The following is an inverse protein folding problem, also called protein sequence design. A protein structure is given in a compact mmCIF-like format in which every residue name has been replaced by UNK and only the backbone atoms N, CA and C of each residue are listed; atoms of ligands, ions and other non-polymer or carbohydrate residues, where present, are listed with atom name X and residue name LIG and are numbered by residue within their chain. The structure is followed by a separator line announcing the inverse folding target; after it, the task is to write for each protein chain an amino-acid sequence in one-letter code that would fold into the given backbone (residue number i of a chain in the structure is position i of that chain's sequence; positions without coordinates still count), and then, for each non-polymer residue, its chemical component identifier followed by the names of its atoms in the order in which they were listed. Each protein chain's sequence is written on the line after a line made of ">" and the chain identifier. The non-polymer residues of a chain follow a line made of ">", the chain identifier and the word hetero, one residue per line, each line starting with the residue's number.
data_IF_753051866979
#
_entry.id   IF_753051866979
#
_cell.length_a   1.000
_cell.length_b   1.000
_cell.length_c   1.000
_cell.angle_alpha   90.00
_cell.angle_beta   90.00
_cell.angle_gamma   90.00
#
_symmetry.space_group_name_H-M   'P 1'
#
loop_
_entity.id
_entity.type
_entity.pdbx_description
1 polymer ?
#
# COMPACT_ATOMS: atom_id res chain seq x y z
N UNK A 1 -14.51 8.06 -52.43
CA UNK A 1 -14.86 8.76 -51.25
C UNK A 1 -14.41 7.91 -50.72
N UNK A 2 -13.33 7.35 -50.07
CA UNK A 2 -12.33 6.46 -49.47
C UNK A 2 -11.93 6.80 -47.86
N UNK A 3 -12.53 5.98 -47.14
CA UNK A 3 -12.37 6.77 -45.46
C UNK A 3 -10.58 5.79 -45.41
N UNK A 4 -10.15 6.85 -45.24
CA UNK A 4 -8.64 6.36 -44.57
C UNK A 4 -9.04 6.00 -43.16
N UNK A 5 -8.06 4.41 -42.44
CA UNK A 5 -8.61 4.29 -41.01
C UNK A 5 -7.08 5.53 -40.50
N UNK A 6 -7.45 5.71 -39.60
CA UNK A 6 -6.76 6.83 -38.35
C UNK A 6 -6.38 5.56 -37.95
N UNK A 7 -4.81 5.72 -38.18
CA UNK A 7 -3.72 4.72 -37.20
C UNK A 7 -3.76 5.59 -35.62
N UNK A 8 -4.59 5.31 -34.86
CA UNK A 8 -3.99 6.29 -33.59
C UNK A 8 -2.85 5.69 -33.03
N UNK A 9 -1.65 6.24 -33.53
CA UNK A 9 -0.67 5.84 -32.60
C UNK A 9 -0.92 5.66 -31.18
N UNK A 10 -1.27 4.60 -30.78
CA UNK A 10 -1.13 4.36 -29.24
C UNK A 10 -0.11 4.60 -28.37
N UNK A 11 0.04 6.19 -28.01
CA UNK A 11 1.20 6.24 -26.83
C UNK A 11 1.13 5.42 -25.57
N UNK A 12 2.23 4.71 -25.72
CA UNK A 12 1.84 3.80 -24.79
C UNK A 12 2.46 4.26 -23.38
N UNK A 13 1.62 4.27 -22.83
CA UNK A 13 1.81 5.20 -21.02
C UNK A 13 2.83 4.74 -20.72
N UNK A 14 4.18 5.96 -20.36
CA UNK A 14 5.09 5.59 -19.34
C UNK A 14 5.37 5.21 -18.36
N UNK A 15 5.79 3.60 -18.19
CA UNK A 15 5.79 3.37 -16.89
C UNK A 15 7.11 4.55 -16.15
N UNK A 16 6.69 4.73 -15.30
CA UNK A 16 7.93 5.77 -14.13
C UNK A 16 7.85 4.91 -12.87
N UNK A 17 9.33 5.05 -12.43
CA UNK A 17 9.71 4.60 -11.08
C UNK A 17 8.97 5.62 -10.19
N UNK A 18 8.56 4.87 -9.02
CA UNK A 18 7.79 5.45 -7.54
C UNK A 18 8.92 5.43 -6.40
N UNK A 19 8.74 6.18 -5.99
CA UNK A 19 9.31 6.27 -4.37
C UNK A 19 8.12 6.45 -3.34
N UNK A 20 7.51 5.95 -2.34
CA UNK A 20 6.99 6.83 -0.98
C UNK A 20 8.23 7.64 -0.48
N UNK A 21 7.47 8.90 -0.25
CA UNK A 21 8.50 9.43 0.72
C UNK A 21 7.14 10.59 1.06
N UNK A 22 6.57 10.35 2.57
CA UNK A 22 5.84 11.45 3.22
C UNK A 22 6.84 12.66 3.80
N UNK A 23 6.27 13.44 3.51
CA UNK A 23 6.81 14.77 3.91
C UNK A 23 6.74 14.30 5.68
N UNK A 24 7.81 15.16 6.34
CA UNK A 24 7.64 15.11 8.18
C UNK A 24 6.33 15.59 8.29
N UNK A 25 6.19 16.93 7.75
CA UNK A 25 5.13 17.55 7.98
C UNK A 25 3.94 17.08 8.16
N UNK A 26 3.47 16.22 7.54
CA UNK A 26 2.72 14.88 7.66
C UNK A 26 2.21 14.33 8.79
N UNK A 27 3.52 13.64 9.14
CA UNK A 27 3.66 12.86 10.01
C UNK A 27 3.46 13.67 11.82
N UNK A 28 4.42 14.93 11.37
CA UNK A 28 3.60 15.72 12.66
C UNK A 28 2.60 15.90 12.98
N UNK A 29 1.71 16.71 11.69
CA UNK A 29 0.17 16.47 11.50
C UNK A 29 -0.73 15.45 11.82
N UNK A 30 -0.24 14.44 11.31
CA UNK A 30 -0.98 13.23 11.96
C UNK A 30 -1.04 12.91 13.80
N UNK A 31 0.34 13.31 14.20
CA UNK A 31 0.67 12.91 15.54
C UNK A 31 -0.13 13.89 16.32
N UNK A 32 -0.23 15.04 15.67
CA UNK A 32 -1.05 16.12 16.89
C UNK A 32 -2.34 16.09 16.12
N UNK A 33 -3.12 15.27 15.48
CA UNK A 33 -4.79 15.29 15.55
C UNK A 33 -4.94 14.09 16.37
N UNK A 34 -3.73 13.10 16.00
CA UNK A 34 -4.28 11.76 17.69
C UNK A 34 -4.28 12.41 18.70
N UNK A 35 -3.39 13.05 19.08
CA UNK A 35 -3.38 13.66 20.61
C UNK A 35 -4.18 14.71 20.76
N UNK A 36 -5.54 15.42 20.07
CA UNK A 36 -6.00 16.30 20.56
C UNK A 36 -7.41 15.59 19.87
N UNK A 37 -7.32 14.42 19.94
CA UNK A 37 -8.33 13.45 19.81
C UNK A 37 -9.41 14.21 21.07
N UNK A 38 -10.76 14.57 20.60
CA UNK A 38 -12.31 14.21 21.51
C UNK A 38 -12.93 12.98 21.54
N UNK A 39 -12.41 12.41 22.58
CA UNK A 39 -13.47 10.68 22.42
C UNK A 39 -14.74 10.89 22.90
N UNK A 40 -15.67 10.13 22.32
CA UNK A 40 -16.94 9.68 22.91
C UNK A 40 -16.59 8.86 23.81
N UNK A 41 -18.20 9.00 24.77
CA UNK A 41 -18.77 7.72 25.65
C UNK A 41 -18.35 6.91 25.48
N UNK A 42 -17.96 6.27 26.58
CA UNK A 42 -17.53 4.49 26.51
C UNK A 42 -19.01 3.75 25.88
N UNK A 43 -18.45 2.95 25.40
CA UNK A 43 -19.85 1.81 25.01
C UNK A 43 -20.44 1.41 26.26
N UNK A 44 -22.13 0.87 26.02
CA UNK A 44 -23.09 0.44 27.42
C UNK A 44 -22.62 -1.34 26.97
N UNK A 45 -22.02 -1.90 26.30
CA UNK A 45 -22.01 -3.53 26.43
C UNK A 45 -20.19 -3.88 26.52
N UNK A 46 -19.84 -5.00 27.23
CA UNK A 46 -18.63 -5.26 27.78
C UNK A 46 -18.34 -6.22 26.54
N UNK A 47 -18.66 -6.37 25.09
CA UNK A 47 -18.27 -6.89 24.00
C UNK A 47 -18.04 -6.12 22.77
N UNK A 48 -17.89 -6.64 21.53
CA UNK A 48 -17.52 -5.94 20.36
C UNK A 48 -19.12 -5.99 19.45
N UNK A 49 -19.84 -6.01 19.73
CA UNK A 49 -21.41 -5.93 19.11
C UNK A 49 -21.37 -4.86 18.77
N UNK A 50 -21.01 -3.53 19.51
CA UNK A 50 -21.35 -2.04 19.54
C UNK A 50 -19.81 -1.69 18.34
N UNK A 51 -18.94 -2.48 17.77
CA UNK A 51 -17.88 -2.13 17.30
C UNK A 51 -16.69 -1.78 18.27
N UNK A 52 -15.49 -1.24 18.15
CA UNK A 52 -14.22 -1.32 18.64
C UNK A 52 -14.63 -0.72 19.97
N UNK A 53 -14.29 -1.63 20.80
CA UNK A 53 -13.99 -0.98 22.21
C UNK A 53 -12.53 0.63 22.64
N UNK A 54 -13.47 1.47 22.90
CA UNK A 54 -13.17 2.77 23.19
C UNK A 54 -11.73 2.64 23.93
N UNK A 55 -11.44 1.52 24.78
CA UNK A 55 -9.72 1.34 25.69
C UNK A 55 -9.11 0.67 24.52
N UNK A 56 -9.79 0.00 23.47
CA UNK A 56 -8.79 -0.66 22.47
C UNK A 56 -8.16 0.51 21.73
N UNK A 57 -8.99 1.13 21.01
CA UNK A 57 -8.60 2.35 20.29
C UNK A 57 -7.77 3.72 20.90
N UNK A 58 -7.69 3.48 22.28
CA UNK A 58 -7.21 4.73 23.19
C UNK A 58 -5.46 3.80 23.07
N UNK A 59 -5.80 3.16 23.12
CA UNK A 59 -5.10 2.44 23.32
C UNK A 59 -3.45 2.31 21.71
N UNK A 60 -4.34 1.82 20.42
CA UNK A 60 -4.35 2.20 19.89
C UNK A 60 -3.50 3.22 19.33
N UNK A 61 -4.35 4.36 19.17
CA UNK A 61 -4.28 5.83 19.34
C UNK A 61 -2.62 6.32 19.78
N UNK A 62 -2.55 5.50 21.00
CA UNK A 62 -1.44 6.25 22.39
C UNK A 62 -0.34 5.57 21.23
N UNK A 63 -0.29 3.84 21.02
CA UNK A 63 0.99 3.53 20.29
C UNK A 63 1.14 4.62 18.93
N UNK A 64 0.19 4.88 17.77
CA UNK A 64 0.54 5.02 16.76
C UNK A 64 1.00 6.42 16.87
N UNK A 65 0.71 7.30 18.12
CA UNK A 65 1.11 8.72 18.17
C UNK A 65 2.63 8.86 18.63
N UNK A 66 3.05 7.58 19.29
CA UNK A 66 4.39 7.88 20.42
C UNK A 66 5.22 6.51 19.96
N UNK A 67 5.08 5.40 19.40
CA UNK A 67 6.08 4.41 19.25
C UNK A 67 6.19 3.89 18.14
N UNK A 68 4.55 3.69 17.32
CA UNK A 68 4.99 3.35 15.69
C UNK A 68 5.36 4.50 14.85
N UNK A 69 6.66 3.48 14.16
CA UNK A 69 7.63 4.20 13.48
C UNK A 69 7.08 4.17 11.57
N UNK A 70 7.12 4.94 11.51
CA UNK A 70 5.73 5.15 9.93
C UNK A 70 7.08 4.59 8.91
N UNK A 71 8.37 5.28 9.07
CA UNK A 71 10.01 5.32 8.75
C UNK A 71 10.21 3.98 8.12
N UNK A 72 9.71 3.13 9.38
CA UNK A 72 10.20 1.51 9.24
C UNK A 72 9.18 0.78 7.82
N UNK A 73 7.89 1.56 7.46
CA UNK A 73 7.40 1.12 6.82
C UNK A 73 7.17 1.72 5.55
N UNK A 74 7.70 2.54 5.13
CA UNK A 74 8.12 3.37 4.34
C UNK A 74 9.31 2.72 3.68
N UNK A 75 10.25 2.47 4.65
CA UNK A 75 11.63 1.65 4.17
C UNK A 75 11.48 0.34 3.45
N UNK A 76 10.49 -0.37 4.07
CA UNK A 76 9.70 -1.75 3.76
C UNK A 76 9.07 -1.75 2.38
N UNK A 77 8.38 -0.38 2.16
CA UNK A 77 7.70 -0.41 1.05
C UNK A 77 8.82 -0.33 -0.24
N UNK A 78 9.79 0.59 0.25
CA UNK A 78 10.67 1.13 -0.84
C UNK A 78 11.94 0.29 -1.28
N UNK A 79 11.56 -0.60 -0.67
CA UNK A 79 12.50 -1.91 -0.71
C UNK A 79 12.72 -3.03 -2.06
N UNK A 80 11.22 -2.55 -2.44
CA UNK A 80 10.39 -3.18 -3.66
C UNK A 80 10.82 -2.26 -4.57
N UNK A 81 10.50 -2.49 -6.03
CA UNK A 81 10.59 -1.94 -7.22
C UNK A 81 9.35 -1.19 -7.81
N UNK A 82 8.64 -0.04 -7.02
CA UNK A 82 7.56 0.20 -7.73
C UNK A 82 7.37 1.30 -8.35
N UNK A 83 6.26 1.58 -8.98
CA UNK A 83 6.30 2.20 -10.63
C UNK A 83 4.54 2.83 -10.68
N UNK A 84 4.79 3.95 -11.53
CA UNK A 84 2.98 4.32 -11.80
C UNK A 84 3.01 5.01 -13.04
N UNK A 85 1.88 3.85 -13.77
CA UNK A 85 1.71 4.14 -14.85
C UNK A 85 0.10 4.80 -15.29
N UNK A 86 -0.29 5.50 -16.33
CA UNK A 86 -1.54 6.15 -16.40
C UNK A 86 -2.16 4.54 -17.47
N UNK A 87 -3.37 4.33 -16.75
CA UNK A 87 -4.64 3.92 -17.47
C UNK A 87 -5.69 4.32 -17.78
N UNK A 88 -6.39 4.50 -18.68
CA UNK A 88 -7.72 5.45 -18.73
C UNK A 88 -8.13 6.62 -18.44
N UNK A 89 -7.01 7.16 -18.39
CA UNK A 89 -6.89 8.92 -17.59
C UNK A 89 -6.33 8.73 -16.06
N UNK A 90 -6.53 7.46 -15.74
CA UNK A 90 -6.20 7.23 -14.03
C UNK A 90 -4.58 6.68 -13.74
N UNK A 91 -4.17 7.66 -12.63
CA UNK A 91 -2.68 7.46 -12.46
C UNK A 91 -3.07 5.69 -11.56
N UNK A 92 -2.16 4.50 -11.82
CA UNK A 92 -2.19 3.24 -11.04
C UNK A 92 -1.08 2.94 -10.86
N UNK A 93 -0.67 2.86 -9.12
CA UNK A 93 0.44 2.50 -8.51
C UNK A 93 0.29 0.89 -8.82
N UNK A 94 1.68 0.26 -8.90
CA UNK A 94 2.15 -1.28 -8.49
C UNK A 94 3.58 -1.49 -8.47
N UNK A 95 3.44 -2.84 -7.98
CA UNK A 95 5.00 -3.22 -7.38
C UNK A 95 4.90 -4.45 -8.40
N UNK A 96 6.45 -4.61 -8.56
CA UNK A 96 6.69 -4.83 -10.09
C UNK A 96 8.47 -5.63 -9.25
N UNK A 97 8.35 -6.92 -9.15
CA UNK A 97 9.39 -7.74 -8.78
C UNK A 97 9.71 -8.80 -9.45
N UNK A 98 11.20 -9.18 -10.23
CA UNK A 98 11.64 -9.96 -11.41
C UNK A 98 11.80 -11.23 -10.43
N UNK A 99 11.35 -12.53 -10.96
CA UNK A 99 12.03 -13.79 -10.27
C UNK A 99 13.39 -13.92 -11.04
N UNK A 100 14.16 -14.76 -10.24
CA UNK A 100 15.51 -14.81 -11.43
C UNK A 100 15.40 -16.35 -11.91
N UNK A 101 14.61 -17.02 -11.64
CA UNK A 101 13.97 -18.11 -12.46
C UNK A 101 13.63 -17.72 -13.93
N UNK A 102 14.27 -17.99 -14.88
CA UNK A 102 13.92 -17.79 -16.15
C UNK A 102 12.32 -17.95 -16.83
N UNK A 103 11.38 -19.23 -16.41
CA UNK A 103 10.55 -19.64 -16.79
C UNK A 103 9.57 -19.53 -15.61
N UNK A 104 9.43 -18.33 -14.91
CA UNK A 104 8.32 -18.11 -13.47
C UNK A 104 7.42 -17.18 -14.06
N UNK A 105 6.14 -18.26 -13.54
CA UNK A 105 5.06 -17.43 -14.26
C UNK A 105 4.85 -16.35 -13.56
N UNK A 106 4.39 -15.74 -14.54
CA UNK A 106 3.69 -14.12 -14.17
C UNK A 106 2.54 -14.00 -13.59
N UNK A 107 2.77 -13.30 -12.38
CA UNK A 107 1.34 -13.16 -11.30
C UNK A 107 1.06 -11.83 -10.73
N UNK A 108 -0.35 -11.45 -11.17
CA UNK A 108 -0.52 -10.53 -10.57
C UNK A 108 -1.65 -10.79 -9.54
N UNK A 109 -1.23 -9.94 -8.58
CA UNK A 109 -2.10 -9.93 -7.33
C UNK A 109 -2.50 -8.72 -7.03
N UNK A 110 -3.86 -8.69 -6.53
CA UNK A 110 -4.64 -7.53 -6.06
C UNK A 110 -4.96 -7.50 -4.61
N UNK A 111 -5.03 -6.75 -3.57
CA UNK A 111 -5.67 -6.82 -2.56
C UNK A 111 -7.30 -6.29 -3.01
N UNK A 112 -8.05 -6.47 -1.92
CA UNK A 112 -9.04 -6.63 -1.84
C UNK A 112 -9.49 -4.70 -0.86
N UNK A 113 -10.82 -4.71 -0.15
CA UNK A 113 -11.29 -3.17 0.58
C UNK A 113 -11.66 -4.29 1.78
N UNK A 114 -11.11 -3.54 3.34
CA UNK A 114 -10.01 -2.32 3.57
C UNK A 114 -8.90 -2.52 3.16
N UNK A 115 -8.36 -2.73 2.68
CA UNK A 115 -6.88 -3.69 2.03
C UNK A 115 -6.03 -2.53 1.29
N UNK A 116 -4.31 -3.21 1.22
CA UNK A 116 -3.69 -2.34 0.66
C UNK A 116 -2.43 -3.56 0.05
N UNK A 117 -1.41 -3.00 -0.47
CA UNK A 117 -0.14 -3.66 -1.00
C UNK A 117 0.47 -4.12 -0.25
N UNK A 118 0.47 -3.52 1.12
CA UNK A 118 1.19 -4.00 2.26
C UNK A 118 0.71 -5.09 2.70
N UNK A 119 -0.48 -6.03 3.01
CA UNK A 119 -0.59 -7.71 2.78
C UNK A 119 -0.15 -8.24 2.40
N UNK A 120 0.44 -7.93 0.90
CA UNK A 120 1.17 -8.68 0.11
C UNK A 120 3.26 -8.87 -0.10
N UNK A 121 3.52 -7.79 1.03
CA UNK A 121 4.64 -7.60 0.74
C UNK A 121 5.82 -9.19 1.58
N UNK A 122 5.37 -9.69 2.34
CA UNK A 122 5.81 -11.04 2.70
C UNK A 122 5.30 -12.30 1.84
N UNK A 123 5.05 -12.54 0.90
CA UNK A 123 4.64 -13.31 -0.13
C UNK A 123 5.74 -12.65 -1.30
N UNK A 124 6.46 -11.76 -1.45
CA UNK A 124 7.10 -11.44 -2.44
C UNK A 124 8.67 -11.98 -2.99
N UNK A 125 9.07 -12.47 -0.98
CA UNK A 125 10.17 -13.49 -1.74
C UNK A 125 10.58 -14.48 -2.00
N UNK A 126 9.49 -15.32 -1.30
CA UNK A 126 9.05 -16.58 -1.38
C UNK A 126 8.59 -16.81 -2.80
N UNK A 127 7.84 -15.66 -3.82
CA UNK A 127 7.24 -15.99 -5.00
C UNK A 127 8.46 -15.65 -5.87
N UNK A 128 9.33 -15.20 -6.05
CA UNK A 128 10.29 -14.40 -7.00
C UNK A 128 11.40 -15.13 -7.03
N UNK A 129 11.62 -15.73 -5.14
CA UNK A 129 13.00 -16.21 -5.38
C UNK A 129 13.03 -17.80 -4.25
N UNK A 130 11.90 -18.49 -4.52
CA UNK A 130 11.55 -19.51 -3.66
C UNK A 130 12.45 -20.78 -3.51
N UNK A 131 13.70 -20.56 -4.24
CA UNK A 131 14.37 -21.32 -3.62
C UNK A 131 15.95 -20.56 -2.73
N UNK A 132 15.70 -19.69 -2.29
CA UNK A 132 15.96 -19.35 -0.88
C UNK A 132 15.63 -19.29 0.82
N UNK A 133 14.15 -19.35 0.46
CA UNK A 133 13.20 -19.61 0.73
C UNK A 133 12.47 -20.95 0.91
N UNK A 134 13.24 -22.31 0.95
CA UNK A 134 12.96 -23.06 1.37
C UNK A 134 12.19 -24.42 0.39
N UNK A 135 11.71 -24.01 -1.16
CA UNK A 135 11.25 -24.30 -2.30
C UNK A 135 9.86 -24.50 -2.24
#
# INVERSE_FOLDING_TARGET
>A
MTLTPSETTATHPEVRPFSIDVPEEKLLDLRRRIAATRWPSKELVEDRSQGVQLATVQELARYWATDYDWRKCEERLNALPQFVTEIDGVDIHFIHVRSRHENALPLIMTHGWPGSVVELLETVGPLTDPTAHGG
#
